data_IF_962958594193
#
_entry.id   IF_962958594193
#
_cell.length_a   1.000
_cell.length_b   1.000
_cell.length_c   1.000
_cell.angle_alpha   90.00
_cell.angle_beta   90.00
_cell.angle_gamma   90.00
#
_symmetry.space_group_name_H-M   'P 1'
#
loop_
_entity.id
_entity.type
_entity.pdbx_description
1 polymer ?
#
# COMPACT_ATOMS: atom_id res chain seq x y z
N UNK A 1 -52.15 -34.56 49.71
CA UNK A 1 -49.93 -34.19 49.39
C UNK A 1 -49.65 -33.77 47.73
N UNK A 2 -49.26 -32.68 48.33
CA UNK A 2 -48.88 -32.20 46.46
C UNK A 2 -47.94 -32.67 46.08
N UNK A 3 -47.53 -32.90 45.18
CA UNK A 3 -46.66 -32.89 44.17
C UNK A 3 -47.05 -32.24 42.77
N UNK A 4 -47.01 -31.02 42.55
CA UNK A 4 -46.90 -29.73 41.43
C UNK A 4 -45.45 -30.09 40.29
N UNK A 5 -45.34 -30.98 39.26
CA UNK A 5 -44.18 -31.25 38.41
C UNK A 5 -44.87 -29.82 37.75
N UNK A 6 -43.31 -28.68 37.87
CA UNK A 6 -43.90 -27.58 36.88
C UNK A 6 -42.74 -27.87 35.71
N UNK A 7 -43.83 -28.33 34.67
CA UNK A 7 -43.06 -28.59 33.01
C UNK A 7 -42.43 -27.08 32.83
N UNK A 8 -41.43 -27.20 33.24
CA UNK A 8 -40.29 -25.78 32.43
C UNK A 8 -40.37 -25.78 30.73
N UNK A 9 -41.21 -25.02 30.01
CA UNK A 9 -41.44 -24.85 28.56
C UNK A 9 -40.69 -23.88 28.49
N UNK A 10 -39.26 -24.39 28.23
CA UNK A 10 -38.11 -23.29 27.79
C UNK A 10 -38.80 -23.10 26.36
N UNK A 11 -39.15 -21.84 26.05
CA UNK A 11 -39.18 -21.20 24.44
C UNK A 11 -38.17 -21.82 23.20
N UNK A 12 -38.50 -22.37 22.44
CA UNK A 12 -37.60 -22.93 21.45
C UNK A 12 -36.89 -21.78 20.75
N UNK A 13 -37.98 -20.62 20.79
CA UNK A 13 -37.16 -19.13 20.23
C UNK A 13 -35.89 -19.14 21.08
N UNK A 14 -35.60 -18.79 21.98
CA UNK A 14 -34.41 -18.56 22.66
C UNK A 14 -33.35 -19.65 22.19
N UNK A 15 -33.63 -21.00 21.98
CA UNK A 15 -32.53 -21.94 21.51
C UNK A 15 -32.11 -21.61 20.13
N UNK A 16 -33.06 -20.65 19.07
CA UNK A 16 -32.63 -20.41 17.98
C UNK A 16 -31.55 -18.88 17.74
N UNK A 17 -31.68 -18.25 18.81
CA UNK A 17 -31.43 -17.03 18.82
C UNK A 17 -29.95 -17.53 19.43
N UNK A 18 -30.12 -18.34 20.59
CA UNK A 18 -28.43 -18.76 21.02
C UNK A 18 -27.20 -19.26 19.57
N UNK A 19 -28.09 -20.17 18.85
CA UNK A 19 -27.47 -20.72 18.05
C UNK A 19 -27.05 -19.67 16.65
N UNK A 20 -27.43 -18.40 16.63
CA UNK A 20 -27.42 -17.86 15.50
C UNK A 20 -26.12 -16.31 15.91
N UNK A 21 -25.72 -16.51 17.48
CA UNK A 21 -25.02 -15.53 17.63
C UNK A 21 -23.35 -15.49 17.15
N UNK A 22 -22.95 -16.92 17.15
CA UNK A 22 -21.85 -17.09 16.74
C UNK A 22 -21.47 -17.02 15.02
N UNK A 23 -22.91 -17.03 14.32
CA UNK A 23 -22.28 -16.46 12.93
C UNK A 23 -22.09 -15.64 13.17
N UNK A 24 -22.74 -14.46 13.30
CA UNK A 24 -22.74 -13.26 13.54
C UNK A 24 -21.23 -12.67 14.35
N UNK A 25 -20.36 -13.21 15.10
CA UNK A 25 -19.01 -12.84 15.52
C UNK A 25 -18.00 -13.53 14.42
N UNK A 26 -18.52 -14.43 13.64
CA UNK A 26 -17.32 -14.93 12.54
C UNK A 26 -17.87 -13.66 11.46
N UNK A 27 -18.61 -12.72 11.09
CA UNK A 27 -18.73 -11.62 9.87
C UNK A 27 -17.42 -10.61 10.40
N UNK A 28 -17.15 -10.48 12.00
CA UNK A 28 -16.45 -9.10 12.63
C UNK A 28 -15.15 -9.61 12.74
N UNK A 29 -14.52 -10.41 11.70
CA UNK A 29 -12.68 -10.32 11.67
C UNK A 29 -12.44 -9.24 11.57
N UNK A 30 -11.69 -8.56 12.38
CA UNK A 30 -10.56 -7.38 11.99
C UNK A 30 -9.88 -7.16 10.53
N UNK A 31 -10.01 -6.94 9.66
CA UNK A 31 -9.38 -6.24 8.52
C UNK A 31 -7.76 -6.53 8.83
N UNK A 32 -6.83 -7.29 7.97
CA UNK A 32 -5.78 -7.60 8.07
C UNK A 32 -5.17 -5.83 8.41
N UNK A 33 -4.12 -5.51 9.19
CA UNK A 33 -3.84 -4.49 9.38
C UNK A 33 -2.98 -3.91 7.76
N UNK A 34 -3.19 -2.54 7.62
CA UNK A 34 -2.89 -2.36 6.32
C UNK A 34 -0.78 -2.25 6.37
N UNK A 35 -0.67 -3.10 5.33
CA UNK A 35 0.78 -3.62 4.73
C UNK A 35 1.54 -1.85 5.27
N UNK A 36 2.68 -2.30 5.56
CA UNK A 36 3.72 -1.24 6.23
C UNK A 36 4.48 -0.57 4.77
N UNK A 37 4.52 0.40 4.22
CA UNK A 37 5.28 0.60 3.14
C UNK A 37 6.29 -0.06 3.06
N UNK A 38 6.83 -0.69 2.39
CA UNK A 38 8.30 -1.28 2.24
C UNK A 38 9.21 -0.66 1.79
N UNK A 39 10.83 -0.34 2.04
CA UNK A 39 11.66 0.24 1.62
C UNK A 39 11.99 -0.24 0.22
N UNK A 40 12.07 0.41 -0.56
CA UNK A 40 12.48 -0.06 -1.83
C UNK A 40 13.68 -0.18 -1.95
N UNK A 41 14.49 -0.76 -2.10
CA UNK A 41 16.29 -1.34 -1.76
C UNK A 41 16.43 -1.78 -3.52
N UNK A 42 18.00 -1.74 -4.00
CA UNK A 42 18.57 -1.78 -4.94
C UNK A 42 19.57 -2.49 -5.02
N UNK A 43 20.08 -3.10 -3.96
CA UNK A 43 21.30 -4.10 -4.05
C UNK A 43 21.09 -5.15 -4.53
N UNK A 44 19.94 -5.91 -5.00
CA UNK A 44 19.76 -7.00 -5.74
C UNK A 44 20.66 -7.27 -7.27
N UNK A 45 20.82 -5.98 -7.31
CA UNK A 45 21.56 -5.62 -8.81
C UNK A 45 23.25 -4.83 -8.26
N UNK A 46 24.28 -5.12 -8.87
CA UNK A 46 25.74 -5.12 -8.72
C UNK A 46 25.61 -3.25 -9.39
N UNK A 47 26.76 -2.91 -8.82
CA UNK A 47 27.04 -1.30 -8.91
C UNK A 47 27.69 -1.43 -10.34
N UNK A 48 27.71 -0.25 -10.94
CA UNK A 48 27.94 0.75 -12.36
C UNK A 48 29.08 1.32 -11.50
N UNK A 49 30.16 0.38 -12.18
CA UNK A 49 31.64 1.55 -11.97
C UNK A 49 31.91 2.21 -12.90
N UNK A 50 32.12 3.85 -12.87
CA UNK A 50 32.51 4.89 -14.04
C UNK A 50 33.54 5.39 -13.76
N UNK A 51 34.49 5.34 -14.81
CA UNK A 51 35.81 5.99 -14.73
C UNK A 51 35.57 7.38 -14.72
N UNK A 52 35.04 8.23 -13.64
CA UNK A 52 35.19 9.80 -13.30
C UNK A 52 35.61 9.77 -11.61
N UNK A 53 35.66 11.06 -10.93
CA UNK A 53 36.16 11.25 -10.07
C UNK A 53 34.96 11.21 -8.63
N UNK A 54 33.88 12.22 -9.05
CA UNK A 54 32.65 12.07 -8.56
C UNK A 54 31.32 11.69 -9.29
N UNK A 55 29.98 11.01 -8.25
CA UNK A 55 28.82 11.38 -8.82
C UNK A 55 28.23 12.07 -8.18
N UNK A 56 27.28 12.75 -8.54
CA UNK A 56 26.24 14.04 -7.57
C UNK A 56 24.69 13.26 -8.56
N UNK A 57 23.54 13.02 -7.24
CA UNK A 57 22.45 12.88 -7.89
C UNK A 57 21.65 14.41 -7.26
N UNK A 58 20.98 14.40 -7.94
CA UNK A 58 20.52 15.76 -8.17
C UNK A 58 19.01 15.83 -8.07
N UNK A 59 17.85 16.32 -8.08
CA UNK A 59 16.60 16.61 -8.67
C UNK A 59 16.28 18.05 -8.67
N UNK A 60 15.75 18.28 -10.20
CA UNK A 60 15.18 19.56 -10.30
C UNK A 60 13.45 19.50 -10.60
N UNK A 61 12.99 17.82 -10.08
CA UNK A 61 11.83 18.41 -10.37
C UNK A 61 11.21 19.18 -8.14
N UNK A 62 10.00 19.85 -8.95
CA UNK A 62 9.32 20.63 -7.66
C UNK A 62 7.94 19.90 -7.88
N UNK A 63 7.57 19.26 -6.68
CA UNK A 63 6.23 19.21 -7.10
C UNK A 63 5.07 20.67 -6.30
N UNK A 64 4.14 20.30 -7.20
CA UNK A 64 3.30 21.49 -7.07
C UNK A 64 1.99 21.40 -6.00
N UNK A 65 2.17 20.16 -5.12
CA UNK A 65 1.37 20.31 -3.96
C UNK A 65 -0.44 20.57 -4.20
N UNK A 66 -0.60 20.24 -5.50
CA UNK A 66 -2.26 20.61 -5.77
C UNK A 66 -2.42 19.38 -6.70
N UNK A 67 -4.06 19.04 -6.09
CA UNK A 67 -4.62 17.92 -7.16
C UNK A 67 -4.47 18.36 -8.69
N UNK A 68 -4.25 17.80 -9.60
CA UNK A 68 -4.31 15.84 -9.01
C UNK A 68 -3.14 15.51 -8.69
N UNK A 69 -2.00 16.26 -8.49
CA UNK A 69 -0.37 16.05 -7.80
C UNK A 69 -0.43 15.88 -6.98
N UNK A 70 -0.27 14.01 -6.16
CA UNK A 70 -0.17 13.94 -4.56
C UNK A 70 1.18 13.24 -4.21
N UNK A 71 2.02 13.14 -5.04
CA UNK A 71 3.44 12.80 -4.42
C UNK A 71 4.04 13.33 -3.14
N UNK A 72 3.46 14.49 -2.91
CA UNK A 72 3.60 15.58 -1.10
C UNK A 72 3.03 14.80 -0.29
N UNK A 73 2.28 13.77 -1.04
CA UNK A 73 1.02 12.74 0.67
C UNK A 73 2.31 11.57 0.91
N UNK A 74 2.80 11.10 -0.22
CA UNK A 74 3.60 10.16 0.11
C UNK A 74 4.46 10.11 0.86
N UNK A 75 5.58 9.49 1.46
CA UNK A 75 6.55 9.19 2.51
C UNK A 75 7.78 8.88 1.43
N UNK A 76 7.62 8.38 0.67
CA UNK A 76 8.42 7.41 -0.54
C UNK A 76 7.79 8.33 -1.83
N UNK A 77 8.95 8.97 -2.81
CA UNK A 77 8.60 9.78 -4.31
C UNK A 77 9.52 9.07 -4.60
N UNK A 78 8.81 9.21 -6.17
CA UNK A 78 9.62 8.69 -7.58
C UNK A 78 10.89 9.25 -7.19
N UNK A 79 10.80 10.51 -7.12
CA UNK A 79 12.32 11.52 -7.14
C UNK A 79 13.29 11.01 -6.22
N UNK A 80 12.88 10.64 -4.77
CA UNK A 80 14.10 9.44 -3.76
C UNK A 80 14.31 8.47 -3.90
N UNK A 81 13.39 7.54 -4.73
CA UNK A 81 13.68 6.05 -5.03
C UNK A 81 14.72 6.43 -6.21
N UNK A 82 14.22 7.56 -7.39
CA UNK A 82 15.38 7.36 -8.40
C UNK A 82 16.93 8.23 -7.68
N UNK A 83 16.91 8.59 -6.66
CA UNK A 83 18.17 9.02 -6.50
C UNK A 83 18.68 7.79 -5.39
N UNK A 84 17.99 7.22 -4.49
CA UNK A 84 18.48 6.16 -3.42
C UNK A 84 18.71 5.19 -5.17
N UNK A 85 18.33 4.57 -6.18
CA UNK A 85 18.91 3.78 -7.24
C UNK A 85 20.22 4.64 -7.91
N UNK A 86 20.39 6.06 -7.59
CA UNK A 86 21.63 6.49 -7.91
C UNK A 86 22.69 6.26 -7.04
N UNK A 87 22.35 6.39 -5.54
CA UNK A 87 23.60 6.06 -4.91
C UNK A 87 23.83 4.70 -4.76
N UNK A 88 22.64 3.75 -4.37
CA UNK A 88 23.36 2.13 -4.75
C UNK A 88 23.78 1.93 -5.90
N UNK A 89 23.31 2.06 -6.89
CA UNK A 89 24.21 1.69 -8.08
C UNK A 89 25.11 2.64 -8.63
N UNK A 90 25.51 4.20 -8.46
CA UNK A 90 26.85 4.16 -8.66
C UNK A 90 27.51 4.58 -8.68
N UNK A 91 28.87 4.13 -8.81
CA UNK A 91 29.81 3.95 -8.11
C UNK A 91 31.26 4.71 -8.76
N UNK A 92 32.19 5.89 -8.60
CA UNK A 92 33.01 6.87 -9.21
C UNK A 92 34.20 5.92 -8.67
N UNK A 93 34.68 5.47 -10.05
CA UNK A 93 36.14 4.16 -9.99
C UNK A 93 37.33 5.33 -10.89
N UNK A 94 37.02 6.56 -10.65
CA UNK A 94 38.19 7.25 -11.79
C UNK A 94 38.71 8.51 -10.94
N UNK A 95 39.77 9.16 -11.68
CA UNK A 95 40.33 10.71 -11.00
C UNK A 95 39.89 11.38 -11.75
N UNK A 96 39.12 11.60 -13.03
CA UNK A 96 38.80 12.70 -13.22
C UNK A 96 36.95 12.87 -14.19
N UNK A 97 36.30 14.32 -14.09
CA UNK A 97 35.31 14.71 -14.68
C UNK A 97 33.90 14.02 -13.33
N UNK A 98 33.10 14.67 -13.80
CA UNK A 98 31.83 14.67 -12.37
C UNK A 98 30.63 14.04 -13.55
N UNK A 99 29.88 13.22 -13.04
CA UNK A 99 28.48 12.62 -13.85
C UNK A 99 27.45 13.11 -12.54
N UNK A 100 26.53 13.38 -13.30
CA UNK A 100 25.36 14.29 -12.58
C UNK A 100 24.18 13.54 -13.12
N UNK A 101 23.28 12.92 -12.35
CA UNK A 101 22.08 12.21 -12.17
C UNK A 101 21.22 13.41 -11.70
N UNK A 102 19.82 13.96 -12.92
CA UNK A 102 19.06 14.43 -12.80
C UNK A 102 17.72 14.13 -12.60
N UNK A 103 16.91 14.14 -11.48
CA UNK A 103 15.87 13.76 -11.85
C UNK A 103 14.60 14.84 -12.14
N UNK A 104 14.38 14.97 -13.72
CA UNK A 104 13.35 15.63 -14.43
C UNK A 104 11.61 15.82 -13.66
N UNK A 105 11.54 14.20 -13.93
CA UNK A 105 10.07 13.96 -13.45
C UNK A 105 9.93 13.56 -12.21
N UNK A 106 9.21 13.38 -11.12
CA UNK A 106 8.94 12.85 -9.83
C UNK A 106 7.87 13.00 -9.28
N UNK A 107 6.61 12.96 -10.41
CA UNK A 107 5.15 13.27 -10.89
C UNK A 107 4.42 12.28 -10.30
N UNK A 108 3.46 12.41 -9.06
CA UNK A 108 2.70 11.31 -8.78
C UNK A 108 1.22 11.75 -8.94
N UNK A 109 0.35 11.04 -10.12
CA UNK A 109 -1.17 11.66 -10.25
C UNK A 109 -2.08 10.61 -9.60
N UNK A 110 -3.25 10.85 -9.16
CA UNK A 110 -4.78 10.60 -8.38
C UNK A 110 -5.47 10.73 -9.74
N UNK A 111 -5.69 9.43 -10.18
CA UNK A 111 -6.53 8.92 -11.25
C UNK A 111 -8.08 8.49 -10.34
N UNK A 112 -9.08 8.63 -10.54
CA UNK A 112 -10.74 8.21 -10.60
C UNK A 112 -11.09 7.15 -11.61
N UNK A 113 -10.50 5.84 -10.62
CA UNK A 113 -10.89 4.84 -11.18
C UNK A 113 -12.71 4.74 -11.68
N UNK A 114 -13.07 3.89 -13.22
CA UNK A 114 -14.35 3.42 -13.31
C UNK A 114 -15.10 2.90 -12.42
N UNK A 115 -16.00 2.40 -11.71
CA UNK A 115 -16.18 1.68 -10.83
C UNK A 115 -17.91 1.06 -11.86
N UNK A 116 -17.04 -0.50 -11.95
CA UNK A 116 -18.18 -1.66 -12.60
C UNK A 116 -19.48 -1.53 -11.55
N UNK A 117 -20.65 -0.59 -12.48
CA UNK A 117 -21.48 -0.72 -11.71
C UNK A 117 -22.51 -2.03 -11.68
N UNK A 118 -23.64 -1.87 -11.14
CA UNK A 118 -24.42 -3.26 -10.84
C UNK A 118 -24.23 -4.54 -9.63
N UNK A 119 -24.78 -5.60 -10.14
CA UNK A 119 -24.63 -6.50 -8.69
C UNK A 119 -22.99 -7.33 -8.81
N UNK A 120 -22.51 -7.10 -9.88
CA UNK A 120 -21.11 -7.38 -9.95
C UNK A 120 -20.04 -6.07 -9.54
N UNK A 121 -20.35 -4.88 -9.00
CA UNK A 121 -19.45 -4.15 -8.27
C UNK A 121 -19.45 -4.30 -6.69
N UNK A 122 -20.56 -5.23 -6.16
CA UNK A 122 -20.75 -5.17 -5.07
C UNK A 122 -20.29 -6.84 -4.37
N UNK A 123 -19.36 -7.62 -5.61
CA UNK A 123 -18.57 -8.40 -4.87
C UNK A 123 -17.14 -8.23 -5.80
N UNK A 124 -16.57 -7.35 -5.97
CA UNK A 124 -15.65 -6.57 -6.93
C UNK A 124 -14.81 -5.91 -5.64
N UNK A 125 -13.75 -6.18 -4.94
CA UNK A 125 -13.19 -5.84 -4.23
C UNK A 125 -11.42 -5.76 -4.91
N UNK A 126 -11.45 -5.81 -6.06
CA UNK A 126 -10.18 -5.91 -7.01
C UNK A 126 -9.87 -4.75 -6.97
N UNK A 127 -9.16 -3.95 -7.16
CA UNK A 127 -8.11 -2.78 -7.83
C UNK A 127 -8.01 -3.58 -9.67
N UNK A 128 -8.66 -2.57 -10.31
CA UNK A 128 -8.40 -3.13 -12.04
C UNK A 128 -7.38 -3.08 -12.50
N UNK A 129 -6.57 -4.32 -12.28
CA UNK A 129 -5.34 -4.60 -12.82
C UNK A 129 -5.59 -4.77 -14.52
N UNK A 130 -5.29 -3.22 -14.83
CA UNK A 130 -5.01 -3.91 -16.52
C UNK A 130 -3.64 -3.56 -16.82
#
# INVERSE_FOLDING_TARGET
>A
MNRTERSRSFPPRALCLALFLPFLAACAGDPPPPAQPASVSFEARPALRLDIASVAAGSQFKSSGREPYVEHLHKVTPSTIARGWADARLVASGNRGTAVLTVLDGTVTQERLEKKGGLTGIFGDQLDTR
#
